data_IF_706768471553
#
_entry.id   IF_706768471553
#
_cell.length_a   1.000
_cell.length_b   1.000
_cell.length_c   1.000
_cell.angle_alpha   90.00
_cell.angle_beta   90.00
_cell.angle_gamma   90.00
#
_symmetry.space_group_name_H-M   'P 1'
#
loop_
_entity.id
_entity.type
_entity.pdbx_description
1 polymer ?
#
# COMPACT_ATOMS: atom_id res chain seq x y z
N UNK A 1 -0.49 -0.32 -3.03
CA UNK A 1 -0.95 -0.95 -4.11
C UNK A 1 -0.71 0.17 -5.68
N UNK A 2 -1.43 1.60 -5.33
CA UNK A 2 -1.62 2.56 -6.88
C UNK A 2 -0.01 3.07 -7.37
N UNK A 3 1.04 2.85 -6.21
CA UNK A 3 2.61 3.47 -6.52
C UNK A 3 3.31 1.76 -7.42
N UNK A 4 2.59 1.17 -7.48
CA UNK A 4 3.26 -0.36 -7.74
C UNK A 4 2.84 -0.94 -9.45
N UNK A 5 1.48 -0.58 -9.86
CA UNK A 5 1.18 -0.56 -10.68
C UNK A 5 -0.71 0.11 -10.97
N UNK A 6 -0.76 0.37 -12.28
CA UNK A 6 -2.25 1.08 -12.56
C UNK A 6 -3.14 0.54 -12.47
N UNK A 7 -3.00 -1.53 -12.40
CA UNK A 7 -4.45 -1.96 -12.29
C UNK A 7 -3.94 -3.17 -11.64
N UNK A 8 -4.96 -3.40 -10.46
CA UNK A 8 -5.40 -4.56 -9.65
C UNK A 8 -5.98 -5.64 -10.05
N UNK A 9 -5.84 -6.56 -10.27
CA UNK A 9 -6.69 -7.70 -10.21
C UNK A 9 -7.48 -8.03 -8.39
N UNK A 10 -8.56 -8.07 -8.60
CA UNK A 10 -9.36 -7.91 -7.01
C UNK A 10 -10.25 -9.51 -7.52
N UNK A 11 -9.94 -10.12 -6.18
CA UNK A 11 -10.89 -11.17 -6.01
C UNK A 11 -11.77 -11.24 -5.01
N UNK A 12 -13.22 -11.37 -4.95
CA UNK A 12 -13.92 -10.96 -3.71
C UNK A 12 -14.41 -12.61 -3.47
N UNK A 13 -14.87 -12.77 -2.39
CA UNK A 13 -14.90 -14.01 -1.40
C UNK A 13 -16.21 -14.01 -0.33
N UNK A 14 -16.52 -14.42 -0.18
CA UNK A 14 -17.47 -14.77 1.02
C UNK A 14 -16.59 -14.58 2.76
N UNK A 15 -15.25 -14.77 2.39
CA UNK A 15 -14.14 -14.31 3.76
C UNK A 15 -12.64 -13.29 3.75
N UNK A 16 -12.88 -12.94 2.34
CA UNK A 16 -11.80 -12.14 1.79
C UNK A 16 -12.00 -11.25 0.80
N UNK A 17 -11.44 -10.19 0.44
CA UNK A 17 -11.06 -9.50 -0.67
C UNK A 17 -9.47 -9.35 -0.73
N UNK A 18 -8.84 -9.56 -1.96
CA UNK A 18 -7.43 -9.99 -2.46
C UNK A 18 -7.16 -9.11 -3.53
N UNK A 19 -6.26 -8.28 -3.34
CA UNK A 19 -5.72 -7.48 -4.75
C UNK A 19 -4.14 -7.64 -4.79
N UNK A 20 -4.06 -8.53 -5.81
CA UNK A 20 -2.85 -8.74 -6.68
C UNK A 20 -2.02 -7.72 -7.94
N UNK A 21 -0.94 -7.19 -7.91
CA UNK A 21 -0.93 -6.18 -8.64
C UNK A 21 0.60 -7.15 -9.52
N UNK A 22 1.00 -6.92 -10.40
CA UNK A 22 1.96 -7.49 -10.91
C UNK A 22 2.42 -7.05 -12.52
N UNK A 23 3.54 -6.08 -11.92
CA UNK A 23 3.89 -4.82 -12.77
C UNK A 23 5.02 -5.90 -14.00
N UNK A 24 4.67 -5.84 -14.57
CA UNK A 24 5.96 -5.68 -16.65
C UNK A 24 7.15 -6.75 -15.72
N UNK A 25 7.69 -5.19 -14.93
CA UNK A 25 8.85 -5.12 -13.89
C UNK A 25 8.94 -4.56 -13.13
N UNK A 26 9.88 -4.93 -12.01
CA UNK A 26 9.60 -4.80 -10.65
C UNK A 26 8.79 -5.66 -9.41
N UNK A 27 8.16 -5.11 -8.38
CA UNK A 27 7.84 -5.96 -7.40
C UNK A 27 6.44 -6.16 -7.27
N UNK A 28 6.02 -7.56 -6.99
CA UNK A 28 4.73 -8.29 -7.22
C UNK A 28 4.10 -7.87 -6.46
N UNK A 29 2.62 -8.04 -6.02
CA UNK A 29 2.10 -7.57 -4.45
C UNK A 29 0.77 -7.90 -3.98
N UNK A 30 0.31 -8.84 -3.53
CA UNK A 30 -0.35 -10.27 -2.96
C UNK A 30 -1.19 -9.35 -1.63
N UNK A 31 -2.25 -8.96 -1.60
CA UNK A 31 -2.57 -8.61 -0.63
C UNK A 31 -4.28 -8.73 -0.44
N UNK A 32 -4.30 -9.87 1.08
CA UNK A 32 -5.44 -10.10 1.19
C UNK A 32 -5.71 -9.34 2.79
N UNK A 33 -7.01 -9.04 2.26
CA UNK A 33 -7.94 -8.19 3.44
C UNK A 33 -9.27 -9.06 4.08
N UNK A 34 -9.04 -9.32 5.54
CA UNK A 34 -10.52 -10.38 5.84
C UNK A 34 -11.85 -9.27 5.38
N UNK A 35 -12.73 -9.76 5.42
CA UNK A 35 -14.14 -9.05 5.08
C UNK A 35 -14.49 -8.16 6.27
N UNK A 36 -14.35 -9.27 7.76
CA UNK A 36 -14.83 -8.50 8.77
C UNK A 36 -13.74 -7.73 9.17
N UNK A 37 -12.92 -7.06 9.02
CA UNK A 37 -12.39 -6.42 9.05
C UNK A 37 -12.37 -4.91 8.31
N UNK A 38 -12.98 -5.02 7.35
CA UNK A 38 -12.80 -4.21 6.05
C UNK A 38 -14.41 -3.52 6.47
N UNK A 39 -15.39 -4.37 6.19
CA UNK A 39 -16.88 -4.62 5.78
C UNK A 39 -17.41 -4.45 7.16
N UNK A 40 -18.49 -3.41 7.90
CA UNK A 40 -19.78 -3.58 8.87
C UNK A 40 -20.82 -5.14 9.02
N UNK A 41 -21.02 -4.47 6.97
CA UNK A 41 -21.38 -5.27 6.41
C UNK A 41 -21.35 -6.03 4.95
N UNK A 42 -21.18 -7.11 3.98
CA UNK A 42 -20.57 -7.70 3.42
C UNK A 42 -21.75 -8.73 2.46
N UNK A 43 -22.15 -8.50 1.13
CA UNK A 43 -22.73 -9.81 0.37
C UNK A 43 -22.22 -9.81 -0.89
N UNK A 44 -21.70 -10.88 -1.10
CA UNK A 44 -21.46 -10.92 -2.46
C UNK A 44 -22.24 -12.17 -3.55
N UNK A 45 -22.54 -12.07 -4.19
CA UNK A 45 -23.61 -13.60 -5.14
C UNK A 45 -23.10 -13.03 -6.30
N UNK A 46 -22.56 -14.67 -7.03
CA UNK A 46 -21.96 -14.88 -8.26
C UNK A 46 -22.20 -15.70 -8.89
N UNK A 47 -22.31 -15.72 -10.11
CA UNK A 47 -22.96 -17.23 -10.47
C UNK A 47 -21.60 -18.47 -10.80
N UNK A 48 -20.43 -17.62 -10.34
CA UNK A 48 -19.37 -18.75 -10.15
C UNK A 48 -19.75 -19.89 -8.65
N UNK A 49 -19.22 -21.39 -9.06
CA UNK A 49 -19.26 -22.17 -8.01
C UNK A 49 -18.74 -22.02 -6.42
N UNK A 50 -17.90 -20.86 -6.82
CA UNK A 50 -16.91 -20.84 -5.22
C UNK A 50 -17.66 -19.48 -4.49
N UNK A 51 -18.32 -19.23 -5.41
CA UNK A 51 -19.17 -17.31 -4.98
C UNK A 51 -18.33 -15.96 -4.88
N UNK A 52 -17.24 -16.40 -5.83
CA UNK A 52 -16.39 -15.86 -6.08
C UNK A 52 -16.41 -14.85 -7.33
N UNK A 53 -16.17 -13.18 -7.34
CA UNK A 53 -15.87 -12.48 -8.45
C UNK A 53 -14.46 -11.73 -8.52
N UNK A 54 -13.69 -11.87 -10.23
CA UNK A 54 -12.99 -11.64 -10.09
C UNK A 54 -13.24 -10.10 -10.84
N UNK A 55 -12.32 -8.88 -10.86
CA UNK A 55 -12.09 -8.07 -11.19
C UNK A 55 -10.96 -7.10 -11.79
N UNK A 56 -10.88 -6.62 -13.20
CA UNK A 56 -10.12 -5.65 -13.20
C UNK A 56 -10.06 -4.30 -12.74
N UNK A 57 -9.28 -3.74 -11.89
CA UNK A 57 -9.62 -2.73 -11.36
C UNK A 57 -8.28 -1.56 -11.46
N UNK A 58 -8.89 -0.20 -12.08
CA UNK A 58 -7.70 0.49 -12.19
C UNK A 58 -7.48 1.35 -10.95
N UNK A 59 -6.30 1.26 -10.05
CA UNK A 59 -6.39 0.77 -8.64
C UNK A 59 -5.87 2.86 -8.34
N UNK A 60 -6.16 3.83 -9.33
CA UNK A 60 -5.76 5.16 -9.01
C UNK A 60 -6.72 5.68 -9.09
N UNK A 61 -7.60 5.17 -9.76
CA UNK A 61 -9.41 5.30 -9.67
C UNK A 61 -10.17 5.39 -8.37
N UNK A 62 -10.05 4.21 -7.94
CA UNK A 62 -10.59 3.06 -6.62
C UNK A 62 -9.47 4.23 -5.62
N UNK A 63 -8.75 4.32 -5.67
CA UNK A 63 -7.84 4.90 -4.27
C UNK A 63 -8.49 7.11 -4.41
N UNK A 64 -8.55 7.17 -5.53
CA UNK A 64 -9.00 8.29 -5.46
C UNK A 64 -10.45 8.58 -4.48
N UNK A 65 -11.27 7.60 -5.40
CA UNK A 65 -12.57 7.60 -4.57
C UNK A 65 -12.88 6.74 -3.70
N UNK A 66 -11.84 6.32 -2.46
CA UNK A 66 -11.91 5.99 -1.20
C UNK A 66 -11.45 6.89 -0.49
N UNK A 67 -10.09 7.53 -1.10
CA UNK A 67 -9.89 9.27 -0.71
C UNK A 67 -11.24 9.92 0.08
N UNK A 68 -11.63 10.33 -0.47
CA UNK A 68 -13.06 11.13 -0.63
C UNK A 68 -13.76 10.44 0.53
N UNK A 69 -13.70 9.01 1.20
CA UNK A 69 -14.92 8.67 2.21
C UNK A 69 -14.44 8.62 3.24
N UNK A 70 -12.77 9.21 3.29
CA UNK A 70 -12.42 9.41 4.71
C UNK A 70 -12.73 10.15 5.48
N UNK A 71 -13.30 10.28 6.77
CA UNK A 71 -14.26 10.81 7.48
C UNK A 71 -15.34 10.91 7.23
N UNK A 72 -16.37 10.19 6.24
CA UNK A 72 -17.65 10.44 5.90
C UNK A 72 -18.13 9.43 6.82
N UNK A 73 -19.58 9.75 7.32
CA UNK A 73 -20.66 8.95 8.26
C UNK A 73 -20.87 7.66 7.74
N UNK A 74 -20.93 7.70 6.34
CA UNK A 74 -20.97 6.03 6.22
C UNK A 74 -20.82 5.98 4.39
N UNK A 75 -20.07 5.12 3.86
CA UNK A 75 -19.78 4.61 2.54
C UNK A 75 -19.75 2.90 2.47
N UNK A 76 -20.81 2.86 1.09
CA UNK A 76 -21.59 1.99 0.56
C UNK A 76 -20.54 1.18 -0.93
N UNK A 77 -19.90 0.42 -0.49
CA UNK A 77 -19.11 -0.31 -1.97
C UNK A 77 -20.34 -0.82 -2.77
N UNK A 78 -20.73 -0.61 -4.07
CA UNK A 78 -21.61 -1.82 -4.84
C UNK A 78 -20.99 -1.72 -6.39
N UNK A 79 -20.99 -3.42 -6.85
CA UNK A 79 -20.70 -3.56 -8.41
C UNK A 79 -21.75 -3.30 -8.63
N UNK A 80 -21.99 -2.63 -9.52
CA UNK A 80 -23.41 -2.12 -10.99
C UNK A 80 -22.69 -2.35 -12.04
N UNK A 81 -24.26 -1.87 -12.92
CA UNK A 81 -23.75 -1.69 -14.48
C UNK A 81 -24.27 -0.97 -14.86
N UNK A 82 -24.09 0.13 -15.14
CA UNK A 82 -24.45 1.23 -15.73
C UNK A 82 -23.98 1.62 -17.37
N UNK A 83 -24.60 1.54 -18.70
CA UNK A 83 -24.74 1.48 -19.99
C UNK A 83 -24.01 0.42 -20.13
N UNK A 84 -24.30 -0.32 -19.62
CA UNK A 84 -23.73 -1.78 -20.10
C UNK A 84 -22.26 -1.83 -19.87
N UNK A 85 -21.44 -1.39 -19.13
CA UNK A 85 -20.07 -1.18 -18.43
C UNK A 85 -20.42 -1.56 -16.85
N UNK A 86 -19.27 -2.75 -16.41
CA UNK A 86 -19.48 -2.98 -15.38
C UNK A 86 -18.86 -1.59 -14.18
N UNK A 87 -19.11 -1.51 -13.15
CA UNK A 87 -19.40 -0.22 -12.39
C UNK A 87 -18.76 -0.37 -10.74
N UNK A 88 -17.68 -0.13 -10.26
CA UNK A 88 -17.61 0.12 -8.63
C UNK A 88 -18.21 1.47 -8.18
N UNK A 89 -19.64 1.14 -8.00
CA UNK A 89 -20.07 2.62 -7.16
C UNK A 89 -20.00 2.35 -5.98
N UNK A 90 -19.38 3.97 -5.63
CA UNK A 90 -18.94 4.24 -3.96
C UNK A 90 -19.93 5.25 -3.82
N UNK A 91 -20.41 5.11 -3.21
CA UNK A 91 -21.68 6.25 -2.23
C UNK A 91 -21.26 6.50 -0.69
N UNK A 92 -21.06 7.83 -0.68
CA UNK A 92 -20.47 8.15 0.69
C UNK A 92 -21.80 9.50 1.01
N UNK A 93 -22.00 8.95 2.66
CA UNK A 93 -22.92 9.72 3.27
C UNK A 93 -22.07 10.65 4.18
N UNK A 94 -22.54 12.07 3.95
CA UNK A 94 -21.36 13.09 5.14
C UNK A 94 -22.31 13.23 5.68
N UNK A 95 -22.71 13.89 6.98
CA UNK A 95 -23.26 14.74 8.17
C UNK A 95 -22.56 16.31 7.92
N UNK A 96 -22.75 17.46 7.56
CA UNK A 96 -22.26 18.79 7.93
C UNK A 96 -23.28 19.06 9.01
N UNK A 97 -22.95 19.81 9.89
CA UNK A 97 -23.01 20.97 11.19
C UNK A 97 -23.01 22.13 10.47
N UNK A 98 -24.12 22.83 9.91
CA UNK A 98 -23.74 24.47 9.49
C UNK A 98 -24.40 25.26 11.08
N UNK A 99 -22.91 25.32 11.38
CA UNK A 99 -23.33 26.14 12.65
C UNK A 99 -23.36 27.66 11.96
N UNK A 100 -24.48 28.58 11.68
CA UNK A 100 -24.61 29.57 11.40
C UNK A 100 -23.78 30.79 12.52
N UNK A 101 -22.60 30.60 12.99
CA UNK A 101 -22.28 31.72 13.42
C UNK A 101 -20.79 31.29 13.04
N UNK A 102 -20.18 31.93 12.42
CA UNK A 102 -18.99 32.55 12.16
C UNK A 102 -18.98 33.32 10.95
N UNK A 103 -18.54 35.17 11.59
CA UNK A 103 -17.30 35.50 10.81
C UNK A 103 -16.57 35.37 10.67
N UNK A 104 -15.94 34.75 9.52
CA UNK A 104 -14.59 34.61 8.94
C UNK A 104 -13.87 35.97 9.49
N UNK A 105 -13.12 35.79 10.48
CA UNK A 105 -12.00 36.47 10.31
C UNK A 105 -10.94 35.90 9.75
N UNK A 106 -10.51 36.63 8.93
CA UNK A 106 -8.89 36.47 7.68
C UNK A 106 -8.04 37.29 8.39
N UNK A 107 -6.86 36.11 8.75
CA UNK A 107 -6.08 36.83 9.04
C UNK A 107 -5.10 36.64 8.08
N UNK A 108 -5.14 38.38 7.86
CA UNK A 108 -4.18 38.91 6.37
C UNK A 108 -2.77 38.59 7.19
N UNK A 109 -1.68 37.72 7.01
CA UNK A 109 -0.33 37.44 7.69
C UNK A 109 0.51 37.23 6.28
N UNK A 110 1.22 37.88 5.37
CA UNK A 110 1.93 37.74 4.67
C UNK A 110 3.14 36.87 5.53
N UNK A 111 3.96 35.96 4.81
CA UNK A 111 4.87 35.16 4.61
C UNK A 111 5.01 34.65 3.46
N UNK A 112 6.69 34.13 2.92
CA UNK A 112 6.45 33.57 1.74
C UNK A 112 6.76 32.59 1.70
N UNK A 113 6.17 31.99 0.19
CA UNK A 113 5.59 30.59 0.37
C UNK A 113 7.27 29.67 0.11
N UNK A 114 7.05 28.67 0.37
CA UNK A 114 8.02 27.45 0.10
C UNK A 114 7.17 26.73 -0.79
N UNK A 115 7.25 26.19 -1.93
CA UNK A 115 6.77 25.57 -3.11
C UNK A 115 6.49 23.78 -2.92
N UNK A 116 5.71 23.66 -2.06
CA UNK A 116 5.49 21.71 -2.42
C UNK A 116 4.57 21.32 -3.31
N UNK A 117 4.93 20.80 -4.27
CA UNK A 117 4.01 20.34 -5.57
C UNK A 117 3.49 19.39 -5.51
N UNK A 118 2.02 18.95 -4.83
CA UNK A 118 1.04 18.75 -4.34
C UNK A 118 0.18 19.91 -5.27
N UNK A 119 -0.23 19.25 -6.47
CA UNK A 119 -1.25 19.90 -6.78
C UNK A 119 -2.92 20.44 -6.38
N UNK A 120 -3.15 21.22 -5.47
CA UNK A 120 -4.27 21.71 -4.73
C UNK A 120 -5.37 21.63 -5.96
N UNK A 121 -6.37 20.51 -5.57
CA UNK A 121 -7.81 20.70 -6.53
C UNK A 121 -8.31 21.43 -5.59
N UNK A 122 -8.97 22.59 -6.47
CA UNK A 122 -10.00 23.49 -5.54
C UNK A 122 -11.41 23.18 -5.89
N UNK A 123 -12.13 23.09 -5.04
CA UNK A 123 -12.99 22.28 -5.26
C UNK A 123 -14.45 23.32 -5.45
N UNK A 124 -14.21 24.12 -6.49
CA UNK A 124 -15.37 25.43 -6.43
C UNK A 124 -16.86 24.79 -6.37
N UNK A 125 -17.47 24.97 -5.20
CA UNK A 125 -19.07 24.40 -5.15
C UNK A 125 -19.73 25.73 -5.97
N UNK A 126 -20.17 25.45 -7.26
CA UNK A 126 -21.19 27.20 -7.27
C UNK A 126 -22.39 27.06 -6.59
N UNK A 127 -22.45 27.74 -5.81
CA UNK A 127 -23.14 27.84 -4.80
C UNK A 127 -24.22 29.38 -5.58
N UNK A 128 -25.63 29.44 -5.92
CA UNK A 128 -26.74 30.28 -6.88
C UNK A 128 -26.94 30.62 -5.24
N UNK A 129 -26.79 31.89 -4.92
CA UNK A 129 -27.48 32.54 -3.93
C UNK A 129 -28.76 33.09 -4.44
N UNK A 130 -29.85 32.30 -3.56
CA UNK A 130 -31.31 32.59 -3.99
C UNK A 130 -32.03 33.33 -2.25
N UNK A 131 -31.75 34.68 -2.19
CA UNK A 131 -32.03 35.58 -1.12
C UNK A 131 -33.81 35.27 -0.37
N UNK A 132 -33.76 35.12 0.77
CA UNK A 132 -35.03 35.59 1.19
C UNK A 132 -34.82 35.59 2.50
N UNK A 133 -34.97 37.08 3.12
CA UNK A 133 -35.17 37.52 4.88
C UNK A 133 -36.18 36.84 5.39
N UNK A 134 -36.00 36.26 6.96
CA UNK A 134 -36.93 35.66 8.10
C UNK A 134 -36.02 35.52 8.89
N UNK A 135 -35.87 36.16 9.83
CA UNK A 135 -35.88 36.17 11.51
C UNK A 135 -36.35 35.02 12.07
N UNK A 136 -35.09 34.25 12.99
CA UNK A 136 -35.83 33.18 14.15
C UNK A 136 -34.55 32.50 14.23
N UNK A 137 -34.60 32.18 15.58
CA UNK A 137 -33.61 31.02 16.07
C UNK A 137 -32.61 29.83 15.93
N UNK A 138 -31.59 30.19 15.57
CA UNK A 138 -30.27 29.11 15.13
C UNK A 138 -31.08 27.61 15.24
N UNK A 139 -31.50 26.91 14.80
CA UNK A 139 -31.71 25.26 14.96
C UNK A 139 -30.26 25.29 14.00
N UNK A 140 -29.58 24.44 14.08
CA UNK A 140 -28.39 23.94 13.60
C UNK A 140 -29.10 22.67 12.56
N UNK A 141 -29.11 23.25 11.54
CA UNK A 141 -29.87 22.34 10.18
C UNK A 141 -28.58 21.22 10.13
N UNK A 142 -28.78 19.94 10.49
CA UNK A 142 -27.80 18.75 9.72
C UNK A 142 -28.06 18.81 8.50
N UNK A 143 -27.30 18.80 7.68
CA UNK A 143 -27.36 18.33 5.68
C UNK A 143 -26.68 17.02 5.64
N UNK A 144 -26.82 16.38 5.28
CA UNK A 144 -26.59 15.27 4.70
C UNK A 144 -26.75 15.40 2.82
N UNK A 145 -25.47 15.34 3.03
CA UNK A 145 -25.00 15.25 1.70
C UNK A 145 -24.39 13.95 1.08
N UNK A 146 -25.12 13.26 -0.21
CA UNK A 146 -24.85 11.94 -0.70
C UNK A 146 -24.12 12.44 -2.09
N UNK A 147 -22.81 11.64 -2.22
CA UNK A 147 -22.02 11.46 -2.94
C UNK A 147 -21.71 10.56 -3.49
N UNK A 148 -22.13 10.36 -5.17
CA UNK A 148 -22.04 8.88 -5.68
C UNK A 148 -20.66 9.23 -6.56
N UNK A 149 -19.68 8.37 -6.71
CA UNK A 149 -18.33 7.86 -7.53
C UNK A 149 -18.18 6.19 -8.04
N UNK A 150 -18.62 6.18 -8.71
CA UNK A 150 -18.41 5.06 -10.45
C UNK A 150 -17.10 4.88 -11.00
N UNK A 151 -16.27 3.86 -10.45
CA UNK A 151 -15.16 3.65 -10.73
C UNK A 151 -15.40 2.30 -12.34
N UNK A 152 -15.04 2.26 -13.11
CA UNK A 152 -15.18 1.34 -14.43
C UNK A 152 -14.35 0.01 -14.02
N UNK A 153 -14.86 -1.07 -14.02
CA UNK A 153 -13.87 -2.18 -13.90
C UNK A 153 -14.62 -3.27 -14.62
N UNK A 154 -13.53 -4.04 -15.16
CA UNK A 154 -13.93 -5.01 -16.26
C UNK A 154 -13.85 -6.52 -14.87
N UNK A 155 -15.34 -6.89 -15.75
CA UNK A 155 -15.05 -8.72 -14.54
C UNK A 155 -14.42 -9.54 -15.61
N UNK A 156 -13.84 -10.33 -14.99
CA UNK A 156 -12.71 -11.51 -15.50
C UNK A 156 -13.45 -13.20 -15.26
N UNK A 157 -13.84 -13.78 -16.11
CA UNK A 157 -13.99 -15.07 -15.91
C UNK A 157 -12.97 -15.40 -15.41
N UNK A 158 -13.33 -17.02 -14.78
CA UNK A 158 -12.60 -17.57 -14.26
C UNK A 158 -11.02 -18.00 -14.64
N UNK A 159 -11.62 -18.48 -15.72
CA UNK A 159 -10.30 -18.81 -17.02
C UNK A 159 -8.98 -17.99 -16.98
N UNK A 160 -9.41 -16.67 -17.12
CA UNK A 160 -8.62 -15.47 -17.14
C UNK A 160 -7.71 -15.40 -15.84
N UNK A 161 -8.30 -15.54 -14.75
CA UNK A 161 -7.52 -15.56 -13.19
C UNK A 161 -6.82 -17.25 -12.64
N UNK A 162 -6.81 -18.37 -13.47
CA UNK A 162 -6.64 -19.77 -13.13
C UNK A 162 -4.93 -19.38 -12.88
N UNK A 163 -4.50 -19.00 -13.61
CA UNK A 163 -2.96 -19.06 -13.66
C UNK A 163 -2.45 -18.03 -12.96
N UNK A 164 -3.31 -17.20 -12.08
CA UNK A 164 -2.80 -16.21 -11.23
C UNK A 164 -2.28 -16.99 -10.17
N UNK A 165 -1.47 -17.29 -9.80
CA UNK A 165 -1.14 -17.86 -8.20
C UNK A 165 0.12 -17.05 -7.82
N UNK A 166 0.27 -16.84 -6.44
CA UNK A 166 1.49 -16.41 -5.39
C UNK A 166 2.16 -17.04 -6.26
N UNK A 167 3.75 -16.81 -6.77
CA UNK A 167 4.98 -17.72 -7.01
C UNK A 167 5.43 -18.46 -5.43
N UNK A 168 5.57 -19.65 -5.54
CA UNK A 168 5.65 -20.47 -4.68
C UNK A 168 7.36 -20.18 -4.07
N UNK A 169 8.10 -19.40 -3.31
CA UNK A 169 9.36 -19.15 -2.82
C UNK A 169 9.62 -20.44 -2.23
N UNK A 170 10.97 -20.80 -2.18
CA UNK A 170 11.66 -21.30 -1.26
C UNK A 170 11.60 -21.26 0.12
N UNK A 171 11.64 -21.91 1.10
CA UNK A 171 11.85 -21.76 2.23
C UNK A 171 12.89 -20.60 2.60
N UNK A 172 12.85 -19.81 3.11
CA UNK A 172 13.61 -18.38 3.28
C UNK A 172 14.93 -18.68 4.48
N UNK A 173 16.15 -18.15 4.10
CA UNK A 173 17.69 -18.30 4.95
C UNK A 173 17.45 -17.93 6.11
N UNK A 174 16.66 -16.33 5.92
CA UNK A 174 16.79 -15.35 7.01
C UNK A 174 15.29 -15.05 7.07
N UNK A 175 14.59 -14.95 8.54
CA UNK A 175 13.28 -14.18 7.78
C UNK A 175 13.64 -13.08 9.97
N UNK A 176 13.43 -11.75 9.18
CA UNK A 176 13.66 -10.78 10.29
C UNK A 176 12.96 -9.47 10.31
N UNK A 177 12.50 -8.99 11.54
CA UNK A 177 11.17 -8.05 11.59
C UNK A 177 11.91 -6.93 10.93
N UNK A 178 11.81 -6.11 10.17
CA UNK A 178 12.62 -4.73 9.77
C UNK A 178 12.38 -3.65 10.96
N UNK A 179 13.50 -2.66 11.02
CA UNK A 179 12.58 -1.96 11.97
C UNK A 179 12.05 -0.61 10.84
N UNK A 180 11.74 0.67 11.58
CA UNK A 180 11.17 1.47 10.89
C UNK A 180 11.06 1.71 9.39
N UNK A 181 9.87 1.26 8.51
CA UNK A 181 9.97 1.07 7.13
C UNK A 181 10.29 2.48 6.49
N UNK A 182 9.70 3.94 7.05
CA UNK A 182 9.96 5.11 7.46
C UNK A 182 11.69 5.63 7.33
N UNK A 183 12.29 4.74 8.36
CA UNK A 183 13.97 5.25 8.70
C UNK A 183 14.54 4.06 7.72
N UNK A 184 14.36 3.37 7.39
CA UNK A 184 14.70 1.92 5.90
C UNK A 184 14.68 2.94 4.96
N UNK A 185 13.69 3.52 4.35
CA UNK A 185 13.33 4.16 3.07
C UNK A 185 13.93 5.62 3.32
N UNK A 186 14.29 5.84 4.08
CA UNK A 186 15.01 7.62 4.46
C UNK A 186 16.62 6.96 4.04
N UNK A 187 17.36 6.31 4.49
CA UNK A 187 18.16 5.49 4.32
C UNK A 187 18.76 4.97 2.70
N UNK A 188 17.95 4.35 2.44
CA UNK A 188 18.03 3.40 0.90
C UNK A 188 17.89 4.50 0.15
N UNK A 189 16.55 5.98 0.07
CA UNK A 189 17.26 6.79 -0.56
C UNK A 189 18.33 7.98 -0.47
N UNK A 190 18.65 8.01 0.34
CA UNK A 190 19.77 8.74 0.58
C UNK A 190 21.13 8.31 0.27
N UNK A 191 21.04 6.86 -0.13
CA UNK A 191 22.32 6.12 -0.57
C UNK A 191 22.13 6.11 -1.88
N UNK A 192 21.16 6.11 -2.47
CA UNK A 192 20.37 5.57 -3.70
C UNK A 192 20.75 7.66 -4.03
N UNK A 193 20.85 8.84 -3.90
CA UNK A 193 21.11 9.97 -4.29
C UNK A 193 22.75 10.20 -4.30
N UNK A 194 23.26 9.50 -3.05
CA UNK A 194 24.77 9.53 -3.35
C UNK A 194 25.20 8.73 -4.06
N UNK A 195 24.54 8.09 -4.11
CA UNK A 195 25.23 7.05 -5.61
C UNK A 195 25.36 7.71 -7.19
N UNK A 196 24.13 8.01 -7.04
CA UNK A 196 23.54 8.81 -8.31
C UNK A 196 24.50 9.88 -8.78
N UNK A 197 25.07 10.86 -7.86
CA UNK A 197 25.62 12.22 -7.50
C UNK A 197 27.18 11.63 -7.91
N UNK A 198 27.56 10.40 -7.51
CA UNK A 198 28.94 10.34 -7.31
C UNK A 198 29.29 9.23 -9.16
N UNK A 199 27.92 9.17 -9.86
CA UNK A 199 28.12 9.03 -11.36
C UNK A 199 28.81 10.11 -12.46
N UNK A 200 29.88 9.59 -12.43
CA UNK A 200 30.22 10.38 -13.69
C UNK A 200 30.37 10.20 -15.48
N UNK A 201 29.86 10.60 -16.17
CA UNK A 201 29.70 10.42 -17.25
C UNK A 201 29.84 9.30 -18.24
N UNK A 202 31.18 8.44 -17.88
CA UNK A 202 31.77 7.70 -18.23
C UNK A 202 31.33 5.75 -17.57
N UNK A 203 30.50 6.48 -16.33
CA UNK A 203 29.78 4.78 -16.06
C UNK A 203 28.86 4.64 -16.43
N UNK A 204 28.39 2.97 -16.72
CA UNK A 204 27.34 2.73 -17.18
C UNK A 204 25.61 3.18 -16.77
N UNK A 205 24.79 2.89 -17.89
CA UNK A 205 23.45 3.18 -17.49
C UNK A 205 23.23 2.49 -16.37
N UNK A 206 23.23 1.58 -16.06
CA UNK A 206 22.70 0.59 -14.89
C UNK A 206 21.85 1.33 -14.12
N UNK A 207 20.48 1.72 -13.09
CA UNK A 207 20.60 1.92 -12.38
C UNK A 207 20.88 1.31 -10.91
N UNK A 208 21.27 2.27 -9.87
CA UNK A 208 22.01 2.04 -8.42
C UNK A 208 20.90 0.83 -7.98
N UNK A 209 22.17 -0.41 -7.78
CA UNK A 209 21.25 -1.31 -6.64
C UNK A 209 21.63 -1.45 -5.39
N UNK A 210 21.04 -1.60 -4.97
CA UNK A 210 21.20 -2.00 -3.22
C UNK A 210 21.50 -3.19 -2.48
N UNK A 211 22.31 -3.59 -2.06
CA UNK A 211 22.43 -4.86 -1.40
C UNK A 211 21.90 -4.88 0.18
N UNK A 212 20.94 -5.78 0.50
CA UNK A 212 20.31 -5.93 1.79
C UNK A 212 20.96 -7.41 2.36
N UNK A 213 21.85 -7.35 3.49
CA UNK A 213 22.27 -8.16 3.95
C UNK A 213 21.60 -8.68 5.49
N UNK A 214 20.96 -9.74 5.84
CA UNK A 214 20.48 -10.23 7.32
C UNK A 214 21.38 -11.06 7.63
N UNK A 215 20.71 -11.34 8.70
CA UNK A 215 21.33 -12.59 9.58
C UNK A 215 20.57 -13.12 10.56
N UNK A 216 20.55 -14.26 11.30
CA UNK A 216 19.49 -15.07 12.02
C UNK A 216 20.13 -14.67 14.18
N UNK A 217 20.68 -13.48 13.73
CA UNK A 217 21.32 -13.55 15.02
C UNK A 217 20.57 -11.73 15.21
N UNK A 218 19.50 -11.46 14.33
CA UNK A 218 18.84 -9.98 14.44
C UNK A 218 19.88 -8.82 14.25
N UNK A 219 20.80 -9.06 12.94
CA UNK A 219 21.72 -7.96 12.15
C UNK A 219 20.81 -7.61 11.03
N UNK A 220 20.28 -6.46 10.18
CA UNK A 220 20.24 -6.09 9.46
C UNK A 220 21.00 -5.13 8.75
N UNK A 221 21.60 -4.98 7.37
CA UNK A 221 22.81 -4.30 6.77
C UNK A 221 22.02 -3.75 5.21
N UNK A 222 21.88 -2.94 4.94
CA UNK A 222 21.96 -2.12 3.75
C UNK A 222 22.82 -1.23 3.37
N UNK A 223 23.59 -1.74 2.08
CA UNK A 223 24.56 -1.39 1.80
C UNK A 223 24.77 -0.78 0.47
N UNK A 224 25.43 -0.01 -0.20
CA UNK A 224 25.41 0.55 -1.99
C UNK A 224 27.16 0.32 -2.04
N UNK A 225 27.41 -0.13 -3.14
CA UNK A 225 28.59 0.04 -3.69
C UNK A 225 29.17 0.10 -5.10
N UNK A 226 29.31 1.25 -5.82
CA UNK A 226 30.03 1.72 -7.05
C UNK A 226 31.23 1.84 -6.91
N UNK A 227 31.73 1.97 -7.76
CA UNK A 227 34.00 1.93 -8.25
C UNK A 227 33.88 3.49 -7.31
N UNK A 228 32.90 4.58 -7.05
CA UNK A 228 33.31 5.69 -6.35
C UNK A 228 33.01 5.96 -5.01
N UNK A 229 32.13 4.76 -4.51
CA UNK A 229 31.20 5.09 -3.17
C UNK A 229 30.99 4.20 -3.13
N UNK A 230 31.59 3.15 -1.48
CA UNK A 230 30.83 2.35 -0.44
C UNK A 230 30.40 2.86 0.40
N UNK A 231 29.21 2.67 0.75
CA UNK A 231 28.55 2.87 1.73
C UNK A 231 27.94 2.23 2.54
N UNK A 232 27.51 1.93 3.95
CA UNK A 232 26.45 0.88 4.03
C UNK A 232 25.54 1.61 5.79
N UNK A 233 24.59 0.97 6.19
CA UNK A 233 24.21 0.90 8.12
C UNK A 233 23.64 -0.23 7.98
N UNK A 234 23.54 -0.25 9.16
CA UNK A 234 23.43 -1.76 9.81
C UNK A 234 22.44 -1.27 10.90
N UNK A 235 21.50 -2.03 11.20
CA UNK A 235 21.08 -2.20 12.44
C UNK A 235 21.07 -3.81 13.40
N UNK A 236 21.42 -3.92 14.27
CA UNK A 236 21.43 -4.81 15.60
C UNK A 236 20.16 -4.57 16.36
N UNK A 237 20.30 -5.94 16.99
CA UNK A 237 19.01 -6.22 17.79
C UNK A 237 17.45 -6.29 17.53
N UNK A 238 17.63 -6.14 16.15
CA UNK A 238 16.57 -7.04 15.81
C UNK A 238 16.48 -8.18 16.09
N UNK A 239 14.53 -8.55 16.00
CA UNK A 239 13.93 -9.66 16.19
C UNK A 239 13.80 -10.49 15.23
N UNK A 240 14.51 -11.79 15.26
CA UNK A 240 14.26 -12.94 13.81
C UNK A 240 12.83 -13.50 14.51
N UNK A 241 11.61 -13.90 14.01
CA UNK A 241 10.30 -14.18 14.62
C UNK A 241 10.99 -15.94 14.69
N UNK A 242 10.58 -16.75 15.83
CA UNK A 242 10.18 -17.57 15.88
C UNK A 242 9.56 -18.60 14.69
N UNK A 243 9.91 -19.92 14.11
CA UNK A 243 9.05 -20.19 13.11
C UNK A 243 8.01 -21.55 13.98
N UNK A 244 6.76 -21.62 13.67
CA UNK A 244 5.81 -21.83 14.10
C UNK A 244 5.90 -23.36 13.57
N UNK A 245 5.89 -24.47 14.37
CA UNK A 245 5.66 -25.99 13.78
C UNK A 245 4.41 -26.60 13.03
N UNK A 246 3.44 -25.59 13.20
CA UNK A 246 2.18 -26.00 12.33
C UNK A 246 2.10 -25.62 10.69
N UNK A 247 2.72 -24.35 11.11
CA UNK A 247 3.24 -23.79 9.30
C UNK A 247 4.71 -24.10 8.41
N UNK A 248 4.86 -25.21 9.19
CA UNK A 248 6.07 -25.78 8.59
C UNK A 248 6.18 -27.17 8.58
N UNK A 249 6.54 -27.67 6.84
CA UNK A 249 6.34 -28.87 6.61
C UNK A 249 7.27 -29.39 7.08
N UNK A 250 6.88 -30.74 7.73
CA UNK A 250 7.08 -31.68 8.93
C UNK A 250 7.33 -30.89 10.19
N UNK A 251 6.45 -30.24 10.53
CA UNK A 251 6.63 -30.11 11.64
C UNK A 251 7.84 -29.57 12.71
N UNK A 252 8.09 -30.33 13.72
CA UNK A 252 9.27 -29.89 14.54
C UNK A 252 10.62 -30.44 14.14
N UNK A 253 10.67 -31.32 13.45
CA UNK A 253 11.41 -32.04 12.34
C UNK A 253 11.40 -31.10 11.12
N UNK A 254 11.04 -30.91 10.74
CA UNK A 254 11.05 -29.45 9.51
C UNK A 254 11.75 -28.48 9.67
N UNK A 255 11.52 -27.70 11.28
CA UNK A 255 12.36 -26.80 11.36
C UNK A 255 13.70 -27.01 11.88
N UNK A 256 14.28 -28.04 12.46
CA UNK A 256 15.45 -28.47 12.44
C UNK A 256 16.24 -28.72 10.86
N UNK A 257 15.38 -29.21 10.14
CA UNK A 257 16.11 -28.85 8.29
C UNK A 257 15.53 -27.63 8.03
N UNK A 258 14.96 -27.24 8.31
CA UNK A 258 14.52 -25.71 7.91
C UNK A 258 16.31 -24.54 7.69
N UNK A 259 15.84 -24.21 6.38
CA UNK A 259 17.77 -23.11 5.95
C UNK A 259 18.11 -22.07 7.23
N UNK A 260 16.83 -21.46 7.88
CA UNK A 260 16.64 -20.40 8.90
C UNK A 260 17.38 -20.90 10.08
N UNK A 261 17.17 -21.98 10.45
CA UNK A 261 18.26 -22.80 11.44
C UNK A 261 18.92 -23.58 11.03
N UNK A 262 19.17 -23.70 9.99
CA UNK A 262 21.00 -23.67 9.58
C UNK A 262 21.76 -22.56 9.91
N UNK A 263 20.97 -21.38 8.93
CA UNK A 263 21.58 -20.20 8.78
C UNK A 263 22.24 -19.44 10.27
N UNK A 264 21.04 -20.00 11.05
CA UNK A 264 21.21 -19.65 12.38
C UNK A 264 22.60 -20.12 13.35
N UNK A 265 22.50 -21.53 12.83
CA UNK A 265 23.18 -22.24 13.90
C UNK A 265 25.35 -22.22 13.13
N UNK A 266 25.18 -21.29 12.21
CA UNK A 266 26.75 -20.77 11.68
C UNK A 266 27.36 -19.38 12.09
N UNK A 267 26.74 -18.99 13.24
CA UNK A 267 26.69 -17.93 13.72
C UNK A 267 26.64 -16.35 12.84
N UNK A 268 27.14 -15.42 13.84
CA UNK A 268 26.77 -14.38 13.55
C UNK A 268 27.06 -13.36 12.43
N UNK A 269 28.24 -13.83 12.07
CA UNK A 269 28.93 -13.38 10.60
C UNK A 269 28.73 -14.20 9.29
N UNK A 270 27.65 -14.97 9.48
CA UNK A 270 26.77 -15.04 8.48
C UNK A 270 25.93 -14.80 7.75
N UNK A 271 25.86 -14.00 6.70
CA UNK A 271 24.65 -13.09 5.83
C UNK A 271 24.17 -13.25 4.55
N UNK A 272 22.83 -13.56 4.60
CA UNK A 272 21.93 -13.92 3.66
C UNK A 272 21.89 -12.27 2.65
N UNK A 273 22.55 -12.47 1.64
CA UNK A 273 22.38 -11.07 0.89
C UNK A 273 22.19 -11.16 -0.32
N UNK A 274 21.37 -10.10 -0.75
CA UNK A 274 20.20 -9.64 -1.71
C UNK A 274 20.36 -8.42 -2.52
N UNK A 275 20.73 -8.53 -3.90
CA UNK A 275 20.63 -7.39 -4.53
C UNK A 275 19.75 -6.68 -5.50
N UNK A 276 18.57 -5.71 -5.03
CA UNK A 276 17.60 -4.72 -5.23
C UNK A 276 17.48 -3.50 -5.83
N UNK A 277 16.49 -3.41 -6.89
CA UNK A 277 16.73 -2.23 -7.76
C UNK A 277 16.26 -1.51 -6.49
N UNK A 278 17.12 0.04 -6.60
CA UNK A 278 16.62 1.09 -5.40
C UNK A 278 15.34 1.68 -5.58
N UNK A 279 14.69 2.04 -6.80
CA UNK A 279 13.38 2.23 -6.69
C UNK A 279 13.10 1.82 -6.58
N UNK A 280 12.72 0.56 -7.24
CA UNK A 280 11.51 -0.40 -6.54
C UNK A 280 11.52 -0.90 -5.22
N UNK A 281 12.85 -1.23 -4.71
CA UNK A 281 12.73 -1.27 -3.24
C UNK A 281 11.84 -0.12 -2.79
N UNK A 282 12.82 1.10 -2.60
CA UNK A 282 11.79 2.35 -1.95
C UNK A 282 10.05 2.52 -2.43
N UNK A 283 9.68 2.29 -3.55
CA UNK A 283 8.13 2.23 -3.47
C UNK A 283 7.80 1.05 -3.01
N UNK A 284 8.23 -0.10 -2.30
CA UNK A 284 7.70 -0.82 -2.02
C UNK A 284 7.88 -0.46 -0.23
N UNK A 285 8.62 0.19 -0.03
CA UNK A 285 8.52 0.46 1.91
C UNK A 285 7.73 1.67 1.63
N UNK A 286 7.24 2.41 0.78
CA UNK A 286 6.08 3.17 1.00
C UNK A 286 5.03 2.50 1.90
N UNK A 287 4.70 0.95 1.58
CA UNK A 287 3.55 0.63 2.62
C UNK A 287 3.79 0.52 3.92
N UNK A 288 5.12 1.26 4.16
CA UNK A 288 5.11 1.18 5.74
C UNK A 288 4.27 2.41 6.77
N UNK A 289 4.04 3.14 5.80
CA UNK A 289 2.33 4.17 6.33
C UNK A 289 1.22 3.79 7.46
N UNK A 290 1.04 1.85 6.98
CA UNK A 290 0.01 1.12 7.62
C UNK A 290 0.52 0.91 8.49
N UNK A 291 1.60 1.20 9.66
CA UNK A 291 1.80 1.28 10.99
C UNK A 291 2.09 -0.26 10.85
N UNK A 292 2.11 -1.41 10.28
CA UNK A 292 2.24 -2.77 10.70
C UNK A 292 3.41 -3.51 11.15
N UNK A 293 3.94 -4.31 11.27
CA UNK A 293 5.45 -5.17 11.26
C UNK A 293 5.39 -5.72 10.00
N UNK A 294 6.37 -5.86 9.32
CA UNK A 294 7.49 -6.17 8.21
C UNK A 294 8.18 -7.12 9.04
N UNK A 295 7.89 -8.49 8.37
CA UNK A 295 9.01 -9.63 8.09
C UNK A 295 10.18 -9.38 6.96
N UNK A 296 10.84 -9.30 6.71
CA UNK A 296 11.47 -9.92 5.14
C UNK A 296 11.58 -11.12 5.37
N UNK A 297 11.94 -11.86 4.23
CA UNK A 297 12.18 -12.97 4.50
C UNK A 297 13.19 -13.04 2.93
N UNK A 298 14.34 -13.79 2.95
CA UNK A 298 14.90 -14.07 1.80
C UNK A 298 15.67 -15.51 1.92
#
# INVERSE_FOLDING_TARGET
LASLGQIAWCRLTDEEVRFTVIPEKGSQVWSVLRIETIFETYTIQSASEQNAINLEVPIQALTRALKSAVGATSAQLRLTKKDNVPMLSLTIVNNTFSSSNSAVVIPTTSGPAESDEFGDFDFHADFEEGGALGGGGGLSQERETVITQDVPVKVLPMQAVEGLHEPRTPEPDVNIYLPSLQQVKSISERFTRLALATKTASTSSSAPRLELSANMHGSLKIAIRTDALSISSVWTGLVNPELDPANVEGGSQGIRDHPSTKMKALGEDHWAAVRVDAKDFARVLSVGRLGARVIACK
#
